data_IF_492530379412
#
_entry.id   IF_492530379412
#
_cell.length_a   1.000
_cell.length_b   1.000
_cell.length_c   1.000
_cell.angle_alpha   90.00
_cell.angle_beta   90.00
_cell.angle_gamma   90.00
#
_symmetry.space_group_name_H-M   'P 1'
#
loop_
_entity.id
_entity.type
_entity.pdbx_description
1 polymer ?
#
# COMPACT_ATOMS: atom_id res chain seq x y z
N UNK A 1 13.32 8.26 1.62
CA UNK A 1 11.95 8.53 1.17
C UNK A 1 12.19 8.00 -0.51
N UNK A 2 11.45 7.61 -1.02
CA UNK A 2 10.87 6.96 -2.32
C UNK A 2 11.96 7.99 -3.05
N UNK A 3 12.43 7.92 -4.18
CA UNK A 3 12.87 8.05 -5.64
C UNK A 3 11.68 8.43 -6.29
N UNK A 4 11.07 9.76 -6.35
CA UNK A 4 10.24 10.60 -7.01
C UNK A 4 9.99 10.17 -8.74
N UNK A 5 11.04 10.02 -9.47
CA UNK A 5 11.27 9.40 -10.80
C UNK A 5 11.20 8.01 -10.96
N UNK A 6 11.07 7.57 -9.79
CA UNK A 6 10.44 5.63 -9.65
C UNK A 6 9.09 5.73 -9.40
N UNK A 7 8.72 6.69 -8.62
CA UNK A 7 7.13 6.65 -8.05
C UNK A 7 6.15 7.16 -9.64
N UNK A 8 6.73 8.26 -10.09
CA UNK A 8 6.33 8.87 -11.33
C UNK A 8 6.28 7.91 -12.80
N UNK A 9 6.91 7.20 -12.35
CA UNK A 9 7.50 5.62 -13.60
C UNK A 9 6.42 4.72 -13.17
N UNK A 10 5.86 4.01 -12.00
CA UNK A 10 5.06 3.76 -11.63
C UNK A 10 3.34 4.25 -11.98
N UNK A 11 3.41 5.44 -11.62
CA UNK A 11 1.81 6.04 -12.05
C UNK A 11 1.78 5.77 -13.70
N UNK A 12 2.83 5.84 -14.26
CA UNK A 12 2.56 5.89 -15.55
C UNK A 12 2.47 4.41 -16.41
N UNK A 13 2.88 3.70 -15.75
CA UNK A 13 2.86 2.40 -15.95
C UNK A 13 1.30 1.82 -15.46
N UNK A 14 0.91 2.54 -14.11
CA UNK A 14 -0.41 1.81 -14.04
C UNK A 14 -1.75 2.07 -14.55
N UNK A 15 -0.98 3.75 -15.40
CA UNK A 15 -2.33 4.34 -15.88
C UNK A 15 -2.96 3.60 -17.59
N UNK A 16 -1.25 3.32 -18.06
CA UNK A 16 -0.79 2.34 -19.52
C UNK A 16 -1.95 1.10 -19.12
N UNK A 17 -1.90 0.32 -17.75
CA UNK A 17 -2.44 -1.10 -17.48
C UNK A 17 -4.28 -0.47 -17.69
N UNK A 18 -4.09 0.65 -16.88
CA UNK A 18 -5.81 0.97 -16.68
C UNK A 18 -7.03 1.68 -17.81
N UNK A 19 -5.76 1.96 -18.94
CA UNK A 19 -6.68 2.27 -20.05
C UNK A 19 -6.64 1.24 -21.13
N UNK A 20 -5.48 -0.06 -20.94
CA UNK A 20 -5.52 -1.23 -21.48
C UNK A 20 -7.14 -1.92 -20.93
N UNK A 21 -7.76 -1.41 -20.07
CA UNK A 21 -8.94 -2.17 -19.28
C UNK A 21 -10.18 -1.08 -19.80
N UNK A 22 -9.86 -0.29 -20.69
CA UNK A 22 -10.80 0.40 -20.82
C UNK A 22 -11.39 1.60 -19.66
N UNK A 23 -10.22 2.01 -18.68
CA UNK A 23 -10.97 2.26 -17.80
C UNK A 23 -9.82 3.76 -17.47
N UNK A 24 -10.07 4.76 -17.23
CA UNK A 24 -9.47 6.17 -16.92
C UNK A 24 -9.24 6.87 -15.35
N UNK A 25 -7.99 5.95 -14.59
CA UNK A 25 -7.81 6.23 -13.48
C UNK A 25 -6.94 7.43 -13.74
N UNK A 26 -7.03 7.88 -12.81
CA UNK A 26 -6.02 9.65 -12.19
C UNK A 26 -5.17 9.15 -11.35
N UNK A 27 -4.02 9.04 -11.58
CA UNK A 27 -2.78 8.94 -10.44
C UNK A 27 -1.94 9.76 -10.48
N UNK A 28 -1.17 10.02 -9.69
CA UNK A 28 0.56 10.61 -10.30
C UNK A 28 1.72 9.91 -8.64
N UNK A 29 3.03 10.51 -9.27
CA UNK A 29 3.55 9.67 -7.96
C UNK A 29 3.76 9.79 -6.85
N UNK A 30 3.11 11.20 -6.39
CA UNK A 30 2.86 11.21 -5.21
C UNK A 30 1.51 10.45 -4.27
N UNK A 31 0.43 9.89 -5.39
CA UNK A 31 -0.24 8.96 -5.13
C UNK A 31 -0.01 7.63 -4.84
N UNK A 32 1.01 7.12 -5.31
CA UNK A 32 1.70 5.73 -5.59
C UNK A 32 2.49 5.49 -4.27
N UNK A 33 3.11 7.15 -4.13
CA UNK A 33 4.39 7.17 -2.70
C UNK A 33 3.60 6.74 -1.71
N UNK A 34 2.47 7.47 -1.67
CA UNK A 34 1.75 7.52 -0.15
C UNK A 34 0.90 6.16 -0.49
N UNK A 35 0.55 5.14 -1.28
CA UNK A 35 0.36 4.18 -1.21
C UNK A 35 1.37 2.77 -0.88
N UNK A 36 2.65 3.31 -1.24
CA UNK A 36 3.41 2.72 -0.47
C UNK A 36 3.69 2.69 0.57
N UNK A 37 3.38 4.12 1.29
CA UNK A 37 3.36 4.17 2.64
C UNK A 37 2.73 3.56 3.60
N UNK A 38 1.56 3.65 3.13
CA UNK A 38 0.24 2.79 3.38
C UNK A 38 0.42 1.29 3.78
N UNK A 39 1.51 0.84 2.54
CA UNK A 39 1.55 -0.64 2.65
C UNK A 39 2.97 -0.83 3.77
N UNK A 40 4.04 -0.02 3.80
CA UNK A 40 5.06 -0.30 4.66
C UNK A 40 4.74 -0.33 6.47
N UNK A 41 3.89 1.22 6.27
CA UNK A 41 3.42 1.50 8.06
C UNK A 41 2.01 0.99 8.19
N UNK A 42 1.05 0.35 7.32
CA UNK A 42 0.01 0.27 8.12
C UNK A 42 0.01 -1.60 8.49
N UNK A 43 1.57 -1.34 8.81
CA UNK A 43 1.73 -2.76 9.86
C UNK A 43 0.94 -4.21 9.06
N UNK A 44 2.27 -4.99 8.42
CA UNK A 44 2.76 -6.21 8.70
C UNK A 44 2.46 -6.54 10.11
N UNK A 45 1.28 -7.07 10.49
CA UNK A 45 1.10 -7.04 12.03
C UNK A 45 0.51 -8.29 12.09
N UNK A 46 0.13 -8.99 11.07
CA UNK A 46 -0.96 -10.42 11.23
C UNK A 46 -0.49 -11.16 9.82
N UNK A 47 0.21 -12.21 9.69
CA UNK A 47 0.01 -13.04 8.82
C UNK A 47 -0.01 -12.77 7.54
N UNK A 48 1.18 -12.63 6.29
CA UNK A 48 1.38 -12.72 5.16
C UNK A 48 -0.09 -13.21 4.25
N UNK A 49 -0.47 -14.19 4.61
CA UNK A 49 -1.98 -14.93 4.00
C UNK A 49 -3.13 -14.08 4.21
N UNK A 50 -3.47 -13.48 5.01
CA UNK A 50 -4.50 -12.82 5.09
C UNK A 50 -4.47 -11.13 4.60
N UNK A 51 -5.33 -11.00 3.17
CA UNK A 51 -4.96 -9.89 2.61
C UNK A 51 -5.86 -8.62 3.30
N UNK A 52 -5.49 -8.33 4.68
CA UNK A 52 -6.18 -7.33 5.54
C UNK A 52 -5.74 -5.95 5.15
N UNK A 53 -5.12 -5.44 4.06
CA UNK A 53 -4.35 -4.44 3.70
C UNK A 53 -5.72 -3.06 3.70
N UNK A 54 -6.85 -3.07 3.59
CA UNK A 54 -7.92 -1.99 3.69
C UNK A 54 -9.23 -2.81 4.89
N UNK A 55 -8.54 -2.93 5.69
CA UNK A 55 -9.27 -3.63 7.17
C UNK A 55 -9.81 -2.24 7.77
N UNK A 56 -11.01 -1.98 7.61
CA UNK A 56 -11.30 -0.64 8.99
C UNK A 56 -10.88 -1.60 10.76
N UNK A 57 -10.48 -3.22 10.25
CA UNK A 57 -10.83 -3.97 12.09
C UNK A 57 -9.49 -2.80 12.85
N UNK A 58 -9.93 -3.03 14.01
CA UNK A 58 -9.02 -2.32 14.75
C UNK A 58 -7.25 -3.69 14.69
N UNK A 59 -6.21 -2.72 14.99
CA UNK A 59 -5.13 -3.87 14.95
C UNK A 59 -5.07 -4.55 16.62
N UNK A 60 -5.62 -5.45 16.56
CA UNK A 60 -5.52 -6.19 17.59
C UNK A 60 -3.95 -6.53 18.20
N UNK A 61 -4.15 -5.75 19.54
CA UNK A 61 -3.04 -5.25 20.48
C UNK A 61 -2.71 -6.75 20.73
N UNK A 62 -1.37 -7.26 20.18
CA UNK A 62 -0.38 -7.73 21.15
C UNK A 62 -0.17 -8.05 21.91
N UNK A 63 -1.30 -8.71 23.29
CA UNK A 63 -0.54 -9.03 24.81
C UNK A 63 0.65 -9.53 24.42
N UNK A 64 1.70 -8.67 25.08
CA UNK A 64 3.02 -8.99 25.12
C UNK A 64 3.14 -9.79 26.50
N UNK A 65 2.98 -11.13 26.34
CA UNK A 65 3.18 -11.98 27.89
C UNK A 65 4.54 -11.99 28.10
N UNK A 66 4.91 -10.69 28.70
CA UNK A 66 5.87 -10.53 29.24
C UNK A 66 5.97 -11.61 30.86
N UNK A 67 5.98 -12.82 30.65
CA UNK A 67 5.89 -14.03 31.17
C UNK A 67 7.44 -13.86 32.56
N UNK A 68 7.46 -13.12 33.58
CA UNK A 68 8.36 -12.84 34.54
C UNK A 68 8.51 -14.23 35.34
#
# INVERSE_FOLDING_TARGET
MFPKERMQYYAEMTKRYDALKGRNLEVNGDDIEQFFGILLFSGYRFAPSENRFWSTSEDTQVLLDLEL
#
